data_IF_158643008330
#
_entry.id   IF_158643008330
#
_cell.length_a   1.000
_cell.length_b   1.000
_cell.length_c   1.000
_cell.angle_alpha   90.00
_cell.angle_beta   90.00
_cell.angle_gamma   90.00
#
_symmetry.space_group_name_H-M   'P 1'
#
loop_
_entity.id
_entity.type
_entity.pdbx_description
1 polymer ?
#
# COMPACT_ATOMS: atom_id res chain seq x y z
N UNK A 1 9.60 -20.71 -3.68
CA UNK A 1 8.43 -19.84 -3.74
C UNK A 1 8.15 -19.08 -4.94
N UNK A 2 7.36 -19.10 -6.13
CA UNK A 2 7.91 -18.34 -7.30
C UNK A 2 6.84 -16.77 -6.90
N UNK A 3 7.36 -15.99 -6.75
CA UNK A 3 6.75 -14.57 -7.33
C UNK A 3 6.10 -14.20 -8.40
N UNK A 4 4.72 -14.71 -8.57
CA UNK A 4 4.16 -14.78 -10.14
C UNK A 4 4.02 -12.94 -10.45
N UNK A 5 4.84 -12.98 -11.26
CA UNK A 5 4.90 -11.66 -12.60
C UNK A 5 3.62 -12.08 -13.86
N UNK A 6 2.65 -11.72 -13.52
CA UNK A 6 1.35 -12.21 -14.40
C UNK A 6 0.22 -10.77 -14.52
N UNK A 7 0.19 -10.42 -15.51
CA UNK A 7 -1.34 -9.59 -15.96
C UNK A 7 -1.91 -10.52 -16.31
N UNK A 8 -2.16 -11.57 -15.72
CA UNK A 8 -3.70 -12.48 -16.26
C UNK A 8 -4.87 -11.85 -15.76
N UNK A 9 -6.12 -11.77 -16.48
CA UNK A 9 -6.98 -11.88 -15.99
C UNK A 9 -7.63 -12.59 -14.74
N UNK A 10 -7.89 -12.43 -13.60
CA UNK A 10 -7.95 -13.17 -12.23
C UNK A 10 -9.80 -13.55 -12.43
N UNK A 11 -9.96 -14.73 -13.01
CA UNK A 11 -11.28 -15.63 -12.53
C UNK A 11 -12.48 -15.30 -11.91
N UNK A 12 -13.12 -14.73 -11.24
CA UNK A 12 -13.83 -14.71 -9.89
C UNK A 12 -13.44 -16.16 -9.18
N UNK A 13 -12.98 -15.38 -7.90
CA UNK A 13 -13.13 -16.42 -7.44
C UNK A 13 -13.65 -16.07 -5.99
N UNK A 14 -14.44 -16.86 -5.23
CA UNK A 14 -14.93 -17.07 -3.94
C UNK A 14 -13.18 -17.59 -3.45
N UNK A 15 -12.88 -17.06 -1.60
CA UNK A 15 -12.24 -17.74 -0.60
C UNK A 15 -12.26 -18.95 -0.67
N UNK A 16 -11.44 -20.37 -0.49
CA UNK A 16 -11.52 -21.66 -0.19
C UNK A 16 -12.64 -21.61 0.12
N UNK A 17 -13.06 -21.28 0.87
CA UNK A 17 -14.01 -21.39 2.27
C UNK A 17 -15.88 -21.04 1.77
N UNK A 18 -15.70 -20.45 0.44
CA UNK A 18 -16.93 -19.51 -0.01
C UNK A 18 -17.13 -18.67 0.53
N UNK A 19 -16.55 -17.70 1.45
CA UNK A 19 -16.84 -16.66 1.84
C UNK A 19 -16.23 -15.39 0.91
N UNK A 20 -16.68 -14.07 0.94
CA UNK A 20 -16.13 -12.64 0.48
C UNK A 20 -14.45 -12.68 0.28
N UNK A 21 -13.86 -12.96 -0.89
CA UNK A 21 -12.60 -12.66 -1.20
C UNK A 21 -11.92 -11.17 -0.92
N UNK A 22 -10.69 -11.05 0.08
CA UNK A 22 -10.49 -9.91 0.70
C UNK A 22 -9.45 -9.61 0.04
N UNK A 23 -8.81 -9.00 -0.48
CA UNK A 23 -8.00 -8.38 -1.32
C UNK A 23 -7.56 -6.27 -0.69
N UNK A 24 -6.38 -6.62 -0.33
CA UNK A 24 -5.59 -5.46 -0.06
C UNK A 24 -4.95 -4.60 -0.67
N UNK A 25 -5.09 -3.39 -1.49
CA UNK A 25 -3.85 -2.96 -2.17
C UNK A 25 -3.08 -1.79 -1.72
N UNK A 26 -2.11 -1.90 -1.16
CA UNK A 26 -0.89 -1.27 -0.37
C UNK A 26 -0.11 -0.57 -1.43
N UNK A 27 -0.66 1.06 -2.14
CA UNK A 27 -0.05 1.66 -3.16
C UNK A 27 0.71 2.95 -2.50
N UNK A 28 2.04 3.07 -3.30
CA UNK A 28 2.83 3.92 -3.39
C UNK A 28 4.18 4.11 -3.85
N UNK A 29 4.62 5.50 -3.87
CA UNK A 29 6.26 5.88 -4.57
C UNK A 29 7.13 4.43 -4.14
N UNK A 30 6.94 4.34 -2.62
CA UNK A 30 8.18 3.02 -2.81
C UNK A 30 9.70 4.13 -2.98
N UNK A 31 10.01 5.17 -2.66
CA UNK A 31 11.23 5.73 -2.63
C UNK A 31 11.67 5.98 -1.31
N UNK A 32 12.67 5.22 -1.12
CA UNK A 32 12.34 3.64 -1.08
C UNK A 32 11.22 3.56 -0.34
N UNK A 33 10.59 2.25 -0.21
CA UNK A 33 9.82 1.19 0.45
C UNK A 33 11.50 0.99 1.64
N UNK A 34 10.16 1.16 2.89
CA UNK A 34 10.61 0.80 4.36
C UNK A 34 9.69 -0.09 5.33
N UNK A 35 10.35 -0.15 6.05
CA UNK A 35 9.63 -1.54 7.23
C UNK A 35 8.61 -0.55 7.75
N UNK A 36 7.77 0.81 7.54
CA UNK A 36 6.76 1.17 7.62
C UNK A 36 5.53 0.39 6.63
N UNK A 37 6.03 0.51 5.58
CA UNK A 37 5.48 0.00 4.80
C UNK A 37 4.96 -1.50 4.42
N UNK A 38 6.04 -2.38 5.38
CA UNK A 38 5.81 -3.96 5.45
C UNK A 38 4.98 -3.72 6.59
N UNK A 39 5.10 -3.16 7.89
CA UNK A 39 3.97 -3.26 9.09
C UNK A 39 2.51 -3.25 8.85
N UNK A 40 2.71 -1.93 7.76
CA UNK A 40 1.24 -1.31 7.58
C UNK A 40 0.40 -2.78 6.54
N UNK A 41 1.34 -3.36 5.81
CA UNK A 41 0.43 -4.45 5.05
C UNK A 41 0.28 -5.60 5.68
N UNK A 42 1.50 -5.68 7.03
CA UNK A 42 1.08 -7.15 7.70
C UNK A 42 -0.29 -6.87 8.71
N UNK A 43 -0.27 -5.38 9.14
CA UNK A 43 -1.20 -5.13 9.58
C UNK A 43 -2.57 -5.68 9.17
N UNK A 44 -2.99 -4.83 8.17
CA UNK A 44 -3.96 -5.39 7.48
C UNK A 44 -4.13 -6.43 7.12
N UNK A 45 -3.33 -7.07 6.53
CA UNK A 45 -3.23 -8.54 6.20
C UNK A 45 -4.39 -9.26 6.95
N UNK A 46 -3.60 -9.20 8.82
CA UNK A 46 -4.08 -9.66 9.78
C UNK A 46 -5.69 -8.99 10.29
N UNK A 47 -5.75 -7.61 9.97
CA UNK A 47 -6.96 -6.86 10.56
C UNK A 47 -8.15 -7.47 9.83
N UNK A 48 -7.99 -7.17 8.53
CA UNK A 48 -9.13 -7.49 7.22
C UNK A 48 -8.88 -9.32 7.00
N UNK A 49 -8.25 -10.27 7.42
CA UNK A 49 -8.17 -11.48 7.22
C UNK A 49 -7.84 -11.50 5.70
N UNK A 50 -7.41 -11.00 5.18
CA UNK A 50 -6.71 -10.50 3.71
C UNK A 50 -6.98 -12.19 2.88
N UNK A 51 -7.18 -12.31 1.88
CA UNK A 51 -6.53 -13.67 1.03
C UNK A 51 -5.96 -13.10 -0.21
N UNK A 52 -5.32 -11.52 -0.43
CA UNK A 52 -4.48 -11.27 -1.51
C UNK A 52 -4.32 -9.99 -0.79
N UNK A 53 -2.52 -9.24 -0.36
CA UNK A 53 -2.28 -8.31 -0.69
C UNK A 53 -1.33 -7.95 -1.87
N UNK A 54 -1.60 -6.96 -2.39
CA UNK A 54 -0.88 -6.13 -3.62
C UNK A 54 -0.29 -5.00 -2.86
N UNK A 55 1.26 -5.38 -3.38
CA UNK A 55 1.81 -3.97 -3.21
C UNK A 55 1.93 -3.43 -4.85
N UNK A 56 1.80 -2.22 -4.91
CA UNK A 56 1.32 -1.32 -5.68
C UNK A 56 2.54 -0.11 -6.21
N UNK A 57 3.63 -0.65 -6.52
CA UNK A 57 4.78 0.67 -6.80
C UNK A 57 4.07 1.96 -7.79
N UNK A 58 3.83 3.00 -7.16
CA UNK A 58 3.63 3.84 -8.27
C UNK A 58 4.28 3.91 -9.59
N UNK A 59 3.36 4.43 -10.87
CA UNK A 59 4.25 4.53 -12.01
C UNK A 59 4.60 5.99 -12.08
N UNK A 60 3.68 6.98 -13.04
CA UNK A 60 3.93 8.49 -13.33
C UNK A 60 3.28 8.98 -12.46
N UNK A 61 3.61 9.44 -11.14
CA UNK A 61 3.07 10.56 -10.42
C UNK A 61 3.12 11.74 -10.78
N UNK A 62 1.98 12.56 -11.14
CA UNK A 62 1.97 14.04 -11.48
C UNK A 62 2.50 14.95 -10.60
N UNK A 63 2.08 14.64 -9.78
CA UNK A 63 2.40 15.60 -7.71
C UNK A 63 4.15 15.08 -7.38
N UNK A 64 4.74 14.33 -8.16
CA UNK A 64 6.11 14.24 -7.55
C UNK A 64 7.13 14.13 -8.66
N UNK A 65 8.02 14.91 -9.12
CA UNK A 65 9.12 15.06 -9.48
C UNK A 65 10.20 14.62 -8.96
N UNK A 66 11.19 14.28 -9.70
CA UNK A 66 12.42 13.55 -9.01
C UNK A 66 12.58 12.65 -8.18
N UNK A 67 11.57 11.45 -8.87
CA UNK A 67 11.50 10.23 -7.69
C UNK A 67 12.55 9.06 -8.77
N UNK A 68 13.31 8.38 -7.61
CA UNK A 68 13.55 6.95 -8.46
C UNK A 68 13.50 6.76 -9.51
N UNK A 69 13.71 6.09 -10.55
CA UNK A 69 13.23 5.62 -11.44
C UNK A 69 12.37 4.49 -11.19
N UNK A 70 11.29 4.09 -12.28
CA UNK A 70 10.25 2.83 -11.58
C UNK A 70 11.17 2.01 -11.31
N UNK A 71 12.30 1.37 -12.10
CA UNK A 71 12.64 0.27 -12.17
C UNK A 71 13.26 -0.21 -11.21
N UNK A 72 14.37 0.86 -10.56
CA UNK A 72 14.67 0.41 -9.49
C UNK A 72 14.09 0.53 -7.72
N UNK A 73 12.54 1.16 -7.78
CA UNK A 73 11.54 1.45 -6.92
C UNK A 73 10.77 -0.05 -6.94
N UNK A 74 10.59 -0.72 -8.32
CA UNK A 74 10.04 -1.99 -8.56
C UNK A 74 11.43 -3.13 -7.53
N UNK A 75 12.31 -2.83 -7.84
CA UNK A 75 13.28 -3.61 -7.64
C UNK A 75 13.43 -3.96 -5.93
N UNK A 76 13.76 -2.72 -5.38
CA UNK A 76 13.67 -2.58 -3.91
C UNK A 76 12.06 -2.64 -3.19
N UNK A 77 11.10 -2.85 -3.95
CA UNK A 77 9.84 -3.78 -3.69
C UNK A 77 9.62 -5.24 -3.75
N UNK A 78 10.24 -5.63 -4.58
CA UNK A 78 10.54 -7.16 -4.79
C UNK A 78 11.08 -7.25 -3.78
N UNK A 79 12.58 -7.01 -3.35
CA UNK A 79 13.73 -7.39 -2.14
C UNK A 79 12.98 -7.30 -0.92
N UNK A 80 11.79 -6.33 -0.56
CA UNK A 80 11.27 -5.89 0.85
C UNK A 80 9.82 -6.65 0.72
N UNK A 81 9.09 -7.35 -0.54
CA UNK A 81 8.23 -8.18 -0.25
C UNK A 81 8.73 -9.51 0.43
N UNK A 82 9.67 -9.98 -0.05
CA UNK A 82 10.60 -11.26 0.33
C UNK A 82 10.43 -11.35 1.86
N UNK A 83 10.30 -10.37 2.75
CA UNK A 83 10.68 -9.98 3.93
C UNK A 83 9.20 -10.48 4.35
N UNK A 84 8.78 -9.52 3.66
CA UNK A 84 6.97 -9.64 3.98
C UNK A 84 6.42 -10.52 4.10
N UNK A 85 6.65 -11.21 2.95
CA UNK A 85 6.18 -12.70 2.58
C UNK A 85 6.32 -13.73 3.48
N UNK A 86 7.69 -14.22 4.15
CA UNK A 86 8.25 -14.74 4.90
C UNK A 86 7.48 -14.30 6.67
N UNK A 87 7.10 -13.10 6.55
CA UNK A 87 6.26 -12.61 7.87
C UNK A 87 4.72 -13.19 7.75
N UNK A 88 4.77 -13.08 7.15
CA UNK A 88 3.12 -13.16 6.46
C UNK A 88 2.82 -15.09 6.41
N UNK A 89 3.85 -16.02 5.83
CA UNK A 89 3.73 -17.44 5.81
C UNK A 89 3.55 -17.75 7.65
N UNK A 90 4.13 -17.37 8.33
CA UNK A 90 4.05 -17.92 10.01
C UNK A 90 2.73 -17.36 10.59
N UNK A 91 2.38 -15.65 10.13
CA UNK A 91 1.26 -15.16 10.87
C UNK A 91 0.02 -15.46 9.76
N UNK A 92 -0.46 -14.93 8.71
CA UNK A 92 -1.43 -14.88 7.80
C UNK A 92 -1.25 -16.47 6.77
N UNK A 93 -0.81 -17.86 6.70
CA UNK A 93 -0.94 -17.86 6.29
C UNK A 93 -1.24 -18.60 4.90
N UNK A 94 -2.49 -17.85 4.73
CA UNK A 94 -3.91 -17.97 3.63
C UNK A 94 -3.07 -16.40 2.59
N UNK A 95 -2.89 -15.69 3.28
CA UNK A 95 -2.77 -14.19 2.18
C UNK A 95 -1.52 -14.42 1.62
N UNK A 96 -1.99 -14.36 0.12
CA UNK A 96 -1.10 -14.05 -1.10
C UNK A 96 -0.80 -13.07 -1.06
N UNK A 97 0.65 -12.80 -0.76
CA UNK A 97 1.29 -11.42 -1.47
C UNK A 97 2.00 -11.28 -3.18
N UNK A 98 1.35 -10.12 -3.42
CA UNK A 98 1.38 -10.25 -4.79
C UNK A 98 2.23 -8.29 -4.99
N UNK A 99 3.60 -8.53 -6.25
CA UNK A 99 4.15 -7.28 -6.14
C UNK A 99 3.64 -6.59 -8.25
N UNK A 100 2.51 -5.89 -8.06
CA UNK A 100 1.65 -5.33 -8.97
C UNK A 100 3.33 -4.46 -10.06
N UNK A 101 3.11 -4.97 -11.06
CA UNK A 101 3.41 -4.44 -12.33
C UNK A 101 2.83 -2.62 -13.19
N UNK A 102 1.44 -3.31 -12.62
CA UNK A 102 0.54 -2.43 -13.23
C UNK A 102 0.46 -0.74 -13.79
N UNK A 103 0.90 -0.11 -12.32
CA UNK A 103 1.47 1.12 -12.51
C UNK A 103 2.52 2.10 -13.04
N UNK A 104 3.49 1.12 -12.62
CA UNK A 104 4.71 0.97 -14.10
C UNK A 104 4.57 1.04 -15.38
N UNK A 105 3.82 -0.16 -15.73
CA UNK A 105 3.40 -0.06 -17.06
C UNK A 105 2.80 0.51 -17.65
N UNK A 106 2.25 1.65 -17.03
CA UNK A 106 0.89 2.68 -17.38
C UNK A 106 1.64 3.31 -18.30
N UNK A 107 0.99 4.00 -19.46
CA UNK A 107 1.74 4.34 -20.37
C UNK A 107 0.80 6.13 -19.84
N UNK A 108 1.70 7.23 -19.66
CA UNK A 108 1.07 8.21 -18.46
C UNK A 108 0.54 8.34 -16.98
N UNK A 109 0.57 9.48 -16.78
CA UNK A 109 -0.16 9.66 -15.59
C UNK A 109 -1.01 8.59 -14.84
N UNK A 110 -0.86 7.88 -13.60
CA UNK A 110 -1.58 7.04 -12.55
C UNK A 110 -1.98 6.98 -11.17
N UNK A 111 -3.28 7.81 -11.50
CA UNK A 111 -4.44 7.70 -10.27
C UNK A 111 -4.73 6.38 -9.77
N UNK A 112 -5.00 6.94 -8.61
CA UNK A 112 -5.50 5.63 -7.41
C UNK A 112 -6.87 4.96 -8.10
N UNK A 113 -7.41 6.19 -8.62
CA UNK A 113 -9.00 5.76 -8.43
C UNK A 113 -8.92 4.79 -9.81
N UNK A 114 -8.32 5.21 -10.90
CA UNK A 114 -8.20 4.77 -12.31
C UNK A 114 -7.67 2.83 -11.93
N UNK A 115 -6.65 3.16 -11.19
CA UNK A 115 -5.53 1.63 -10.70
C UNK A 115 -6.77 0.56 -10.12
N UNK A 116 -7.94 1.56 -8.91
CA UNK A 116 -8.46 0.81 -8.40
C UNK A 116 -10.06 0.04 -9.13
N UNK A 117 -10.61 1.01 -10.47
CA UNK A 117 -11.44 0.83 -11.15
C UNK A 117 -10.98 -0.74 -11.92
N UNK A 118 -9.72 -0.70 -12.30
CA UNK A 118 -9.26 -1.53 -12.98
C UNK A 118 -9.22 -2.96 -12.40
N UNK A 119 -8.73 -3.02 -11.22
CA UNK A 119 -9.12 -4.28 -10.28
C UNK A 119 -10.21 -4.28 -9.89
N UNK A 120 -11.17 -3.67 -10.07
CA UNK A 120 -13.02 -4.08 -9.57
C UNK A 120 -13.34 -4.51 -10.28
N UNK A 121 -12.63 -4.03 -11.68
CA UNK A 121 -13.05 -5.24 -13.45
C UNK A 121 -12.37 -6.60 -13.40
N UNK A 122 -11.00 -6.25 -12.69
CA UNK A 122 -10.32 -8.07 -12.94
C UNK A 122 -11.03 -8.75 -11.97
N UNK A 123 -11.59 -8.67 -10.44
CA UNK A 123 -11.82 -9.06 -9.26
C UNK A 123 -13.27 -9.71 -9.17
N UNK A 124 -14.41 -8.56 -9.40
CA UNK A 124 -15.04 -8.54 -9.93
C UNK A 124 -16.37 -7.41 -8.38
N UNK A 125 -17.72 -7.70 -8.77
CA UNK A 125 -18.44 -6.92 -7.89
C UNK A 125 -18.49 -7.10 -6.46
N UNK A 126 -18.36 -8.25 -5.70
CA UNK A 126 -18.27 -9.42 -5.27
C UNK A 126 -17.35 -9.16 -3.55
N UNK A 127 -15.78 -9.05 -3.85
CA UNK A 127 -15.01 -9.28 -3.74
C UNK A 127 -14.89 -7.58 -2.91
N UNK A 128 -14.05 -7.99 -1.41
CA UNK A 128 -13.97 -6.65 -0.71
C UNK A 128 -12.79 -6.23 -0.74
N UNK A 129 -12.90 -4.63 -1.21
CA UNK A 129 -11.36 -4.66 -2.06
C UNK A 129 -10.56 -3.38 -1.28
N UNK A 130 -9.92 -3.18 -0.52
CA UNK A 130 -9.59 -1.93 0.45
C UNK A 130 -7.98 -1.65 -0.36
N UNK A 131 -8.25 -0.40 -0.03
CA UNK A 131 -6.93 0.47 -0.59
C UNK A 131 -6.42 0.80 0.55
N UNK A 132 -5.34 0.62 1.03
CA UNK A 132 -4.33 0.63 2.47
C UNK A 132 -3.28 2.03 2.32
N UNK A 133 -3.39 2.90 3.07
CA UNK A 133 -3.24 3.64 3.42
C UNK A 133 -2.27 4.32 4.60
N UNK A 134 -1.25 5.47 4.72
CA UNK A 134 -1.02 5.68 6.09
C UNK A 134 -2.18 6.80 6.53
N UNK A 135 -2.33 7.41 7.79
CA UNK A 135 -3.24 8.27 8.16
C UNK A 135 -2.65 9.58 7.69
N UNK A 136 -1.65 9.88 7.73
CA UNK A 136 -0.91 11.46 6.79
C UNK A 136 -1.62 11.17 5.40
N UNK A 137 -2.22 10.32 4.82
CA UNK A 137 -2.38 10.31 3.45
C UNK A 137 -4.05 10.34 3.63
N UNK A 138 -4.80 10.17 4.47
CA UNK A 138 -6.02 9.79 4.95
C UNK A 138 -6.78 11.71 5.21
N UNK A 139 -5.83 12.25 5.98
CA UNK A 139 -6.33 13.75 6.28
C UNK A 139 -5.73 14.60 5.28
N UNK A 140 -5.49 13.85 3.54
CA UNK A 140 -5.30 14.90 2.41
C UNK A 140 -6.30 14.15 1.12
N UNK A 141 -6.65 13.06 1.40
CA UNK A 141 -7.73 12.02 0.63
C UNK A 141 -8.58 12.93 -0.15
N UNK A 142 -9.10 14.05 0.13
CA UNK A 142 -9.34 15.13 -1.17
C UNK A 142 -8.82 15.84 -1.73
N UNK A 143 -6.75 15.70 -1.81
CA UNK A 143 -6.86 16.21 -2.80
C UNK A 143 -6.32 15.44 -3.43
N UNK A 144 -6.69 14.16 -4.09
CA UNK A 144 -6.64 12.90 -4.35
C UNK A 144 -7.44 12.96 -6.22
N UNK A 145 -6.90 12.86 -6.87
CA UNK A 145 -7.68 12.78 -8.13
C UNK A 145 -8.92 12.07 -7.75
N UNK A 146 -10.20 12.66 -7.97
CA UNK A 146 -11.76 11.96 -8.66
C UNK A 146 -11.69 11.45 -7.14
N UNK A 147 -11.09 11.61 -5.74
CA UNK A 147 -11.21 10.70 -4.33
C UNK A 147 -12.42 10.34 -3.84
N UNK A 148 -13.28 11.00 -4.15
CA UNK A 148 -14.90 10.69 -3.63
C UNK A 148 -15.16 8.69 -4.34
N UNK A 149 -14.56 8.83 -5.63
CA UNK A 149 -15.06 7.56 -6.68
C UNK A 149 -14.32 6.62 -6.03
N UNK A 150 -13.43 6.62 -5.06
CA UNK A 150 -12.44 5.74 -4.77
C UNK A 150 -13.72 4.64 -3.85
N UNK A 151 -14.89 5.43 -3.20
CA UNK A 151 -15.72 4.75 -2.60
C UNK A 151 -16.25 3.90 -3.31
N UNK A 152 -17.02 4.31 -4.63
CA UNK A 152 -17.58 3.33 -5.62
C UNK A 152 -16.68 1.98 -5.85
N UNK A 153 -15.44 1.47 -5.70
CA UNK A 153 -14.37 0.36 -6.26
C UNK A 153 -13.54 -0.20 -4.99
N UNK A 154 -13.74 1.07 -3.75
CA UNK A 154 -12.92 0.06 -2.74
C UNK A 154 -13.41 0.72 -1.44
N UNK A 155 -12.86 -0.15 -0.55
CA UNK A 155 -12.95 0.56 1.02
C UNK A 155 -11.55 1.53 1.38
N UNK A 156 -11.12 2.19 2.22
CA UNK A 156 -9.94 3.31 2.77
C UNK A 156 -9.82 3.01 3.85
N UNK A 157 -8.64 2.16 3.70
CA UNK A 157 -8.43 1.29 5.16
C UNK A 157 -7.04 2.41 5.58
N UNK A 158 -6.45 2.89 6.63
CA UNK A 158 -5.75 3.68 6.91
C UNK A 158 -5.19 3.22 8.49
N UNK A 159 -3.67 3.14 8.37
CA UNK A 159 -2.96 3.20 9.95
C UNK A 159 -2.40 4.34 10.47
N UNK A 160 -3.41 4.41 11.67
CA UNK A 160 -2.93 5.82 12.35
C UNK A 160 -1.46 5.73 13.11
N UNK A 161 -0.91 6.77 12.74
CA UNK A 161 0.43 7.30 13.33
C UNK A 161 0.11 8.00 14.92
N UNK A 162 1.30 7.63 15.42
CA UNK A 162 1.40 8.35 16.68
C UNK A 162 1.19 10.04 16.33
N UNK A 163 -0.07 10.90 17.00
CA UNK A 163 -0.38 12.10 17.08
C UNK A 163 -0.98 12.44 15.63
N UNK A 164 -1.92 11.23 15.01
CA UNK A 164 -3.00 11.51 14.60
C UNK A 164 -4.06 11.97 14.94
N UNK A 165 -4.64 13.33 14.47
CA UNK A 165 -5.56 14.01 14.94
C UNK A 165 -6.58 14.13 13.30
N UNK A 166 -8.08 13.49 13.11
CA UNK A 166 -8.82 13.32 12.27
C UNK A 166 -9.24 14.85 12.35
N UNK A 167 -9.64 15.93 12.96
CA UNK A 167 -9.49 17.75 13.16
C UNK A 167 -8.93 17.86 12.07
N UNK A 168 -7.73 17.68 11.31
CA UNK A 168 -6.42 18.14 10.71
C UNK A 168 -7.34 17.94 9.47
N UNK A 169 -8.17 17.47 8.98
CA UNK A 169 -8.53 17.02 7.58
C UNK A 169 -9.81 17.79 7.56
N UNK A 170 -10.09 18.21 6.37
CA UNK A 170 -11.44 19.19 5.53
C UNK A 170 -12.83 19.13 6.22
N UNK A 171 -13.34 20.08 6.36
CA UNK A 171 -14.76 19.80 7.09
C UNK A 171 -15.67 18.56 5.74
N UNK A 172 -14.96 18.59 4.62
CA UNK A 172 -15.79 17.48 3.86
C UNK A 172 -15.21 16.47 3.97
N UNK A 173 -14.04 16.21 4.10
CA UNK A 173 -13.72 14.58 4.47
C UNK A 173 -13.84 14.31 5.73
N UNK A 174 -13.93 14.87 6.93
CA UNK A 174 -14.62 15.13 8.25
C UNK A 174 -16.17 14.24 8.06
N UNK A 175 -17.20 14.60 7.40
CA UNK A 175 -18.11 14.31 7.11
C UNK A 175 -18.11 12.71 6.36
N UNK A 176 -17.34 12.98 5.26
CA UNK A 176 -17.44 11.13 4.89
C UNK A 176 -16.63 10.69 5.84
N UNK A 177 -15.80 10.94 6.65
CA UNK A 177 -15.53 10.04 8.14
C UNK A 177 -16.54 9.66 8.72
N UNK A 178 -17.01 10.79 9.00
CA UNK A 178 -18.47 10.02 10.18
C UNK A 178 -19.76 9.36 9.36
N UNK A 179 -19.60 9.41 7.84
CA UNK A 179 -20.88 9.04 7.06
C UNK A 179 -20.14 7.23 6.81
N UNK A 180 -18.93 7.16 6.52
CA UNK A 180 -18.59 5.57 6.07
C UNK A 180 -17.37 5.11 6.84
N UNK A 181 -17.23 5.08 8.63
CA UNK A 181 -16.76 4.71 9.62
C UNK A 181 -17.27 3.44 9.32
N UNK A 182 -16.31 1.97 9.26
CA UNK A 182 -17.27 0.62 9.43
C UNK A 182 -15.65 -0.10 10.65
N UNK A 183 -16.45 -1.22 11.34
CA UNK A 183 -15.87 -2.09 12.16
C UNK A 183 -14.75 -2.93 10.32
N UNK A 184 -14.06 -3.90 11.19
CA UNK A 184 -13.11 -4.66 10.21
C UNK A 184 -14.01 -5.59 10.23
N UNK A 185 -14.84 -6.04 10.39
CA UNK A 185 -15.83 -6.88 10.12
C UNK A 185 -16.84 -6.20 9.18
N UNK A 186 -17.69 -4.93 9.15
CA UNK A 186 -18.17 -4.38 7.82
C UNK A 186 -17.45 -4.62 6.82
N UNK A 187 -16.10 -3.99 6.70
CA UNK A 187 -14.87 -4.07 6.09
C UNK A 187 -14.97 -5.45 5.21
N UNK A 188 -14.92 -6.13 6.06
CA UNK A 188 -14.89 -7.41 5.26
C UNK A 188 -16.01 -8.37 4.54
N UNK A 189 -17.08 -7.94 5.01
CA UNK A 189 -18.22 -8.28 4.47
C UNK A 189 -19.19 -7.73 3.38
N UNK A 190 -18.40 -6.60 3.17
CA UNK A 190 -18.82 -5.43 1.97
C UNK A 190 -17.95 -5.38 1.01
N UNK A 191 -18.11 -5.21 -0.46
CA UNK A 191 -17.37 -5.04 -1.54
C UNK A 191 -16.26 -3.83 -2.02
N UNK A 192 -17.00 -2.37 -1.12
CA UNK A 192 -16.25 -1.14 -0.92
C UNK A 192 -17.36 0.03 -0.11
N UNK A 193 -17.03 1.52 -0.31
CA UNK A 193 -17.27 2.33 0.16
C UNK A 193 -17.16 2.92 1.84
N UNK A 194 -16.65 1.86 2.57
CA UNK A 194 -16.03 1.98 3.77
C UNK A 194 -15.13 2.58 3.69
N UNK A 195 -15.20 3.30 5.37
CA UNK A 195 -13.51 3.64 6.07
C UNK A 195 -13.27 2.35 7.08
N UNK A 196 -12.03 2.46 7.30
CA UNK A 196 -11.41 1.96 8.18
C UNK A 196 -9.99 2.30 8.73
N UNK A 197 -10.28 3.24 10.10
CA UNK A 197 -8.67 3.41 10.93
C UNK A 197 -8.42 2.88 11.93
N UNK A 198 -7.35 2.40 11.60
CA UNK A 198 -6.74 1.20 12.76
C UNK A 198 -5.64 1.67 13.60
N UNK A 199 -5.74 2.14 14.62
CA UNK A 199 -4.52 2.87 15.41
C UNK A 199 -3.86 1.97 16.35
N UNK A 200 -3.49 0.79 16.34
CA UNK A 200 -2.66 -0.34 16.77
C UNK A 200 -1.26 0.10 16.27
N UNK A 201 -1.17 0.46 14.77
CA UNK A 201 0.21 0.77 14.70
C UNK A 201 0.86 2.25 14.72
N UNK A 202 2.30 1.25 15.71
CA UNK A 202 3.19 2.68 16.60
C UNK A 202 4.04 2.66 15.41
N UNK A 203 3.84 3.57 14.28
CA UNK A 203 5.50 3.08 13.58
C UNK A 203 5.28 4.30 12.52
N UNK A 204 5.95 5.40 13.11
CA UNK A 204 5.90 6.71 12.51
C UNK A 204 7.48 7.06 11.76
N UNK A 205 7.11 6.33 10.23
CA UNK A 205 8.45 6.26 9.38
C UNK A 205 8.07 7.62 8.38
N UNK A 206 9.30 8.09 8.03
CA UNK A 206 8.60 9.17 6.89
C UNK A 206 9.41 8.67 5.53
N UNK A 207 9.73 8.38 4.13
CA UNK A 207 10.25 7.92 3.20
C UNK A 207 10.85 9.64 3.41
N UNK A 208 10.79 10.64 3.32
CA UNK A 208 11.51 11.72 3.15
C UNK A 208 12.40 11.67 3.91
N UNK A 209 12.08 11.49 5.37
CA UNK A 209 13.64 11.60 6.52
C UNK A 209 14.68 10.67 5.78
N UNK A 210 14.20 9.27 5.58
CA UNK A 210 14.85 8.03 5.25
C UNK A 210 15.82 8.58 4.08
N UNK A 211 15.63 9.01 2.95
CA UNK A 211 15.98 9.49 2.00
C UNK A 211 16.76 11.13 2.36
N UNK A 212 16.52 11.62 3.04
CA UNK A 212 17.55 12.83 3.84
C UNK A 212 18.73 11.82 4.40
N UNK A 213 18.64 11.25 5.57
CA UNK A 213 19.71 10.23 5.90
C UNK A 213 20.36 9.58 5.53
N UNK A 214 19.65 8.74 4.22
CA UNK A 214 20.41 7.79 3.12
C UNK A 214 21.57 9.12 2.01
N UNK A 215 21.09 10.11 1.82
CA UNK A 215 21.93 10.95 1.25
C UNK A 215 23.70 11.43 1.92
N UNK A 216 23.04 11.08 3.63
CA UNK A 216 24.78 11.30 4.44
C UNK A 216 25.31 9.69 5.06
N UNK A 217 24.71 9.05 4.24
CA UNK A 217 25.33 7.52 4.96
C UNK A 217 25.94 6.79 4.32
N UNK A 218 26.69 7.19 3.44
CA UNK A 218 27.51 7.09 2.35
C UNK A 218 28.49 5.76 1.90
N UNK A 219 29.06 6.04 3.66
CA UNK A 219 30.04 4.87 3.95
C UNK A 219 29.84 3.95 5.58
N UNK A 220 28.35 4.47 5.74
CA UNK A 220 27.37 3.44 7.12
C UNK A 220 28.15 1.96 6.27
N UNK A 221 28.33 0.80 7.52
CA UNK A 221 28.41 -0.11 7.24
C UNK A 221 26.92 -1.22 7.68
N UNK A 222 26.04 -0.49 8.53
CA UNK A 222 24.50 -1.14 8.85
C UNK A 222 23.73 -0.33 8.31
N UNK A 223 22.52 -0.63 7.86
CA UNK A 223 21.77 0.17 7.22
C UNK A 223 20.90 1.04 8.05
N UNK A 224 19.87 2.17 7.82
CA UNK A 224 19.33 3.14 8.75
C UNK A 224 18.70 2.07 9.18
N UNK A 225 17.92 2.99 10.26
CA UNK A 225 16.75 2.72 11.18
C UNK A 225 15.50 2.68 9.91
N UNK A 226 14.61 1.46 9.93
CA UNK A 226 13.42 1.70 9.48
C UNK A 226 13.84 1.02 7.71
N UNK A 227 14.71 0.83 7.32
CA UNK A 227 15.51 0.25 5.79
C UNK A 227 15.76 -1.15 6.09
N UNK A 228 14.58 -2.27 5.14
CA UNK A 228 14.95 -3.23 4.85
C UNK A 228 16.63 -3.57 4.45
N UNK A 229 17.27 -4.54 5.17
CA UNK A 229 18.52 -4.76 4.74
C UNK A 229 18.78 -5.06 3.42
N UNK A 230 18.04 -5.94 2.68
CA UNK A 230 18.36 -6.55 1.17
C UNK A 230 18.16 -4.93 0.26
N UNK A 231 16.71 -4.25 0.76
CA UNK A 231 17.01 -2.95 0.01
C UNK A 231 17.55 -1.74 0.24
N UNK A 232 18.80 -1.66 1.60
CA UNK A 232 20.28 -1.28 2.06
C UNK A 232 21.29 -1.62 0.65
N UNK A 233 21.30 -2.73 0.85
CA UNK A 233 22.02 -2.93 0.22
C UNK A 233 22.12 -2.77 -1.10
N UNK A 234 20.77 -3.21 -1.61
CA UNK A 234 20.37 -2.89 -3.22
C UNK A 234 20.56 -1.10 -3.72
N UNK A 235 20.15 -0.05 -2.79
CA UNK A 235 20.82 1.51 -2.77
C UNK A 235 21.86 1.69 -2.55
N UNK A 236 22.85 0.44 -2.25
CA UNK A 236 24.01 1.16 -1.91
C UNK A 236 25.37 0.70 -3.54
N UNK A 237 24.64 -0.74 -3.68
CA UNK A 237 25.40 -1.03 -4.99
C UNK A 237 24.65 -0.87 -6.39
N UNK A 238 23.20 0.06 -6.68
CA UNK A 238 23.01 0.85 -7.16
C UNK A 238 23.52 2.19 -7.42
N UNK A 239 24.21 2.61 -6.01
CA UNK A 239 24.38 3.92 -5.72
C UNK A 239 23.43 5.17 -6.02
N UNK A 240 21.96 4.43 -5.45
CA UNK A 240 20.94 5.66 -5.12
C UNK A 240 21.08 6.32 -4.49
N UNK A 241 19.99 7.46 -4.44
CA UNK A 241 20.43 8.77 -3.14
C UNK A 241 21.29 9.40 -2.74
N UNK A 242 22.14 9.50 -3.58
CA UNK A 242 23.20 10.29 -3.69
C UNK A 242 23.22 11.63 -4.13
N UNK A 243 23.84 12.56 -2.96
CA UNK A 243 23.36 13.81 -3.04
C UNK A 243 25.17 14.19 -4.33
#
# INVERSE_FOLDING_TARGET
MTLSSSAAPHAPRTSPDGSIRRIGVLGGTFDPIHTGHLALGALFARTLALDELILMPAGQQPQKHGSTPPGHRLAMTRLAAELLAAELARTQPSTQLIVSTREIERAGPSYTVDTLREIRRDIGAQASLSLLIGSDQLVRLDTWHAWRELFDYAHVCAAARPGFNRDTASPQLREVFAEREKSALGVQSTPCGGILIDDSLAVDISATELRATLAHARDAATPPANLPEPVWQYIRAQHLYRA
#
